data_IF_884566448562
#
_entry.id   IF_884566448562
#
_cell.length_a   1.000
_cell.length_b   1.000
_cell.length_c   1.000
_cell.angle_alpha   90.00
_cell.angle_beta   90.00
_cell.angle_gamma   90.00
#
_symmetry.space_group_name_H-M   'P 1'
#
loop_
_entity.id
_entity.type
_entity.pdbx_description
1 polymer ?
#
# COMPACT_ATOMS: atom_id res chain seq x y z
N UNK A 1 -56.16 16.39 55.59
CA UNK A 1 -56.46 17.37 54.14
C UNK A 1 -55.10 18.38 54.22
N UNK A 2 -53.59 17.83 53.69
CA UNK A 2 -52.49 18.67 53.60
C UNK A 2 -53.01 19.51 52.65
N UNK A 3 -52.95 20.79 52.68
CA UNK A 3 -52.77 21.89 51.59
C UNK A 3 -51.45 21.93 51.19
N UNK A 4 -51.40 21.01 50.08
CA UNK A 4 -49.92 21.34 49.45
C UNK A 4 -50.12 23.39 48.29
N UNK A 5 -49.03 23.82 48.68
CA UNK A 5 -49.35 25.49 47.98
C UNK A 5 -49.03 25.39 46.80
N UNK A 6 -49.88 25.66 46.03
CA UNK A 6 -49.43 25.73 44.80
C UNK A 6 -48.27 26.74 44.82
N UNK A 7 -47.35 26.41 44.28
CA UNK A 7 -46.21 27.16 43.89
C UNK A 7 -46.54 28.65 42.57
N UNK A 8 -46.53 29.54 43.21
CA UNK A 8 -47.02 30.77 42.26
C UNK A 8 -45.77 31.37 41.56
N UNK A 9 -45.81 30.96 40.31
CA UNK A 9 -44.23 31.38 39.96
C UNK A 9 -44.17 32.97 39.85
N UNK A 10 -43.85 33.71 40.44
CA UNK A 10 -44.10 35.36 39.48
C UNK A 10 -44.10 35.40 38.16
N UNK A 11 -44.86 36.48 37.92
CA UNK A 11 -44.66 36.53 36.35
C UNK A 11 -43.01 36.82 36.02
N UNK A 12 -41.85 37.55 36.67
CA UNK A 12 -40.80 37.65 36.22
C UNK A 12 -39.79 36.71 36.11
N UNK A 13 -40.58 35.83 37.29
CA UNK A 13 -39.73 34.03 36.87
C UNK A 13 -40.08 33.49 35.57
N UNK A 14 -41.70 33.51 35.06
CA UNK A 14 -42.29 33.42 33.80
C UNK A 14 -41.53 33.55 32.55
N UNK A 15 -41.64 35.01 32.35
CA UNK A 15 -41.01 35.55 31.70
C UNK A 15 -39.45 35.04 31.36
N UNK A 16 -38.25 35.28 32.01
CA UNK A 16 -37.12 34.50 32.38
C UNK A 16 -37.11 33.46 31.65
N UNK A 17 -37.81 32.83 32.03
CA UNK A 17 -38.17 30.83 31.75
C UNK A 17 -38.20 31.19 30.35
N UNK A 18 -39.41 31.57 29.59
CA UNK A 18 -39.40 31.89 28.49
C UNK A 18 -38.35 32.30 27.33
N UNK A 19 -37.64 33.73 28.01
CA UNK A 19 -36.59 34.20 27.24
C UNK A 19 -35.34 32.98 27.28
N UNK A 20 -34.82 32.47 28.05
CA UNK A 20 -33.97 31.43 27.99
C UNK A 20 -34.33 29.92 27.74
N UNK A 21 -35.93 29.53 27.18
CA UNK A 21 -36.02 28.61 26.28
C UNK A 21 -36.10 28.75 24.49
N UNK A 22 -36.66 30.28 24.68
CA UNK A 22 -35.93 31.05 23.03
C UNK A 22 -34.75 30.60 23.21
N UNK A 23 -34.05 31.48 23.74
CA UNK A 23 -32.52 31.65 23.61
C UNK A 23 -31.98 29.99 23.15
N UNK A 24 -32.48 29.07 24.13
CA UNK A 24 -32.12 27.57 23.97
C UNK A 24 -32.55 26.69 22.90
N UNK A 25 -33.49 27.19 22.22
CA UNK A 25 -34.38 26.58 20.94
C UNK A 25 -33.78 27.75 19.87
N UNK A 26 -33.44 28.72 20.11
CA UNK A 26 -32.49 28.81 18.82
C UNK A 26 -31.39 28.66 18.90
N UNK A 27 -30.12 28.20 19.55
CA UNK A 27 -29.00 27.81 20.01
C UNK A 27 -28.77 26.08 18.81
N UNK A 28 -30.12 25.37 19.17
CA UNK A 28 -30.43 24.23 18.79
C UNK A 28 -30.80 24.15 17.50
N UNK A 29 -31.35 25.18 17.09
CA UNK A 29 -31.70 25.67 15.57
C UNK A 29 -30.80 25.94 14.76
N UNK A 30 -29.29 26.48 15.43
CA UNK A 30 -28.79 26.46 14.69
C UNK A 30 -27.71 25.55 13.96
N UNK A 31 -27.69 24.90 15.77
CA UNK A 31 -26.76 24.04 15.55
C UNK A 31 -27.41 22.47 14.95
N UNK A 32 -28.80 22.44 14.41
CA UNK A 32 -29.44 21.42 14.00
C UNK A 32 -29.17 21.57 12.09
N UNK A 33 -29.55 23.22 12.29
CA UNK A 33 -29.22 23.68 10.88
C UNK A 33 -27.66 22.95 10.34
N UNK A 34 -26.61 23.07 11.02
CA UNK A 34 -25.08 23.22 10.52
C UNK A 34 -24.95 21.64 10.70
N UNK A 35 -25.91 20.84 11.63
CA UNK A 35 -26.18 19.15 11.10
C UNK A 35 -26.24 18.78 10.02
N UNK A 36 -27.09 19.18 9.32
CA UNK A 36 -28.05 19.11 8.32
C UNK A 36 -27.24 19.56 7.07
N UNK A 37 -26.77 20.61 7.31
CA UNK A 37 -25.53 21.32 5.91
C UNK A 37 -24.42 19.77 5.98
N UNK A 38 -23.71 19.66 7.09
CA UNK A 38 -22.61 18.89 7.06
C UNK A 38 -23.36 16.75 6.57
N UNK A 39 -24.23 16.68 7.28
CA UNK A 39 -25.00 15.16 6.48
C UNK A 39 -25.45 15.44 5.51
N UNK A 40 -26.23 16.41 4.50
CA UNK A 40 -26.84 16.51 3.47
C UNK A 40 -26.24 17.29 2.49
N UNK A 41 -25.39 18.01 2.59
CA UNK A 41 -24.75 19.28 1.61
C UNK A 41 -23.60 18.71 1.56
N UNK A 42 -23.14 17.93 1.97
CA UNK A 42 -21.34 17.79 2.60
C UNK A 42 -21.27 16.56 2.92
N UNK A 43 -22.44 15.82 2.89
CA UNK A 43 -22.37 14.46 3.70
C UNK A 43 -21.31 13.19 2.89
N UNK A 44 -21.49 13.37 1.22
CA UNK A 44 -20.80 12.46 0.23
C UNK A 44 -19.75 12.96 0.38
N UNK A 45 -19.41 14.17 0.51
CA UNK A 45 -17.90 14.73 0.47
C UNK A 45 -16.86 14.24 1.75
N UNK A 46 -17.63 14.21 2.73
CA UNK A 46 -17.08 13.66 3.78
C UNK A 46 -17.21 12.25 4.41
N UNK A 47 -18.10 11.36 3.78
CA UNK A 47 -18.07 10.55 3.77
C UNK A 47 -16.95 9.25 2.32
N UNK A 48 -16.78 10.07 1.44
CA UNK A 48 -15.81 10.08 0.50
C UNK A 48 -14.17 10.50 1.11
N UNK A 49 -13.54 11.26 1.93
CA UNK A 49 -12.93 11.67 2.58
C UNK A 49 -12.37 10.39 4.06
N UNK A 50 -13.77 10.04 4.55
CA UNK A 50 -13.60 9.03 5.40
C UNK A 50 -13.21 7.64 4.70
N UNK A 51 -13.83 7.33 4.09
CA UNK A 51 -13.50 6.08 2.69
C UNK A 51 -12.28 6.00 2.93
N UNK A 52 -11.42 7.26 1.86
CA UNK A 52 -10.13 7.31 1.98
C UNK A 52 -9.04 6.94 2.99
N UNK A 53 -9.62 7.07 4.21
CA UNK A 53 -8.83 6.79 5.46
C UNK A 53 -8.99 5.33 5.54
N UNK A 54 -10.05 4.40 5.41
CA UNK A 54 -10.29 3.31 5.33
C UNK A 54 -9.74 2.29 4.25
N UNK A 55 -9.94 2.92 3.01
CA UNK A 55 -9.30 1.86 2.09
C UNK A 55 -8.10 2.05 1.60
N UNK A 56 -7.17 1.39 1.56
CA UNK A 56 -6.13 1.07 0.67
C UNK A 56 -5.85 0.39 -0.76
N UNK A 57 -5.38 1.37 -1.29
CA UNK A 57 -5.25 0.69 -2.50
C UNK A 57 -4.07 -0.10 -3.17
N UNK A 58 -3.75 -1.30 -3.45
CA UNK A 58 -2.31 -2.08 -3.14
C UNK A 58 -2.67 -2.62 -4.95
N UNK A 59 -1.02 -1.82 -5.55
CA UNK A 59 -0.86 -2.09 -6.88
C UNK A 59 -0.32 -3.36 -7.33
N UNK A 60 -0.73 -3.80 -8.23
CA UNK A 60 0.01 -5.89 -8.26
C UNK A 60 0.73 -5.13 -10.10
N UNK A 61 1.91 -5.34 -9.37
CA UNK A 61 2.80 -4.91 -10.99
C UNK A 61 2.36 -5.40 -11.67
N UNK A 62 2.45 -4.86 -13.19
CA UNK A 62 1.84 -5.58 -14.49
C UNK A 62 3.18 -5.93 -15.30
N UNK A 63 3.37 -6.97 -15.97
CA UNK A 63 4.46 -7.82 -16.95
C UNK A 63 4.61 -6.32 -17.71
N UNK A 64 6.12 -6.18 -17.73
CA UNK A 64 6.81 -5.36 -18.46
C UNK A 64 6.74 -6.05 -20.11
N UNK A 65 6.64 -5.04 -21.24
CA UNK A 65 6.81 -5.54 -22.23
C UNK A 65 8.72 -6.09 -22.70
N UNK A 66 8.45 -6.82 -24.06
CA UNK A 66 10.00 -7.72 -24.06
C UNK A 66 10.26 -6.61 -25.07
N UNK A 67 12.07 -6.88 -25.47
CA UNK A 67 12.82 -5.87 -26.16
C UNK A 67 12.89 -7.30 -26.79
N UNK A 68 13.12 -7.05 -28.05
CA UNK A 68 13.82 -8.30 -29.22
C UNK A 68 14.74 -7.36 -30.29
N UNK A 69 15.72 -8.39 -30.75
CA UNK A 69 16.17 -7.97 -32.00
C UNK A 69 15.53 -7.99 -33.02
N UNK A 70 15.77 -7.83 -34.24
CA UNK A 70 15.65 -7.53 -35.67
C UNK A 70 15.14 -8.86 -35.80
N UNK A 71 14.98 -10.18 -35.58
CA UNK A 71 15.12 -11.74 -35.76
C UNK A 71 14.05 -12.16 -34.86
N UNK A 72 13.85 -11.35 -33.56
CA UNK A 72 12.93 -11.63 -32.70
C UNK A 72 13.58 -12.35 -31.45
N UNK A 73 14.46 -12.24 -31.47
CA UNK A 73 15.39 -12.94 -30.41
C UNK A 73 15.13 -11.92 -28.93
N UNK A 74 14.60 -12.50 -27.67
CA UNK A 74 15.02 -11.80 -26.72
C UNK A 74 15.92 -10.84 -26.36
N UNK A 75 16.42 -9.53 -25.82
CA UNK A 75 17.31 -9.03 -25.25
C UNK A 75 17.11 -8.53 -24.23
N UNK A 76 15.83 -8.21 -23.80
CA UNK A 76 15.48 -8.09 -22.50
C UNK A 76 13.74 -8.55 -22.12
N UNK A 77 13.52 -9.42 -21.44
CA UNK A 77 11.98 -10.07 -21.18
C UNK A 77 11.86 -10.46 -19.85
N UNK A 78 11.37 -11.13 -19.88
CA UNK A 78 10.55 -11.64 -18.14
C UNK A 78 10.69 -12.95 -18.11
N UNK A 79 11.49 -13.25 -17.19
CA UNK A 79 11.55 -14.76 -16.52
C UNK A 79 11.01 -14.85 -15.24
N UNK A 80 10.21 -16.43 -15.25
CA UNK A 80 9.55 -16.82 -14.39
C UNK A 80 10.78 -17.04 -13.32
N UNK A 81 10.58 -16.72 -12.18
CA UNK A 81 11.30 -16.85 -10.59
C UNK A 81 10.97 -16.98 -9.23
N UNK A 82 11.26 -17.95 -8.54
CA UNK A 82 11.05 -18.39 -7.38
C UNK A 82 11.32 -17.25 -6.80
N UNK A 83 10.23 -16.63 -6.52
CA UNK A 83 10.23 -15.02 -5.55
C UNK A 83 9.90 -15.32 -3.97
N UNK A 84 10.77 -14.92 -3.20
CA UNK A 84 10.77 -15.07 -1.74
C UNK A 84 10.45 -13.38 -1.17
N UNK A 85 8.67 -13.54 -0.37
CA UNK A 85 8.13 -12.61 -0.48
C UNK A 85 7.84 -12.42 0.93
N UNK A 86 7.68 -10.86 1.71
CA UNK A 86 7.54 -10.90 3.32
C UNK A 86 6.50 -10.12 2.90
N UNK A 87 4.78 -10.86 3.84
CA UNK A 87 3.69 -9.95 4.31
C UNK A 87 4.24 -8.95 5.30
N UNK A 88 4.32 -7.94 5.58
CA UNK A 88 4.74 -6.80 6.47
C UNK A 88 3.45 -6.58 7.56
N UNK A 89 2.38 -6.93 6.77
CA UNK A 89 1.11 -6.64 7.99
C UNK A 89 0.94 -7.83 8.64
N UNK A 90 1.22 -9.39 8.26
CA UNK A 90 1.09 -10.45 8.90
C UNK A 90 2.23 -10.70 9.72
N UNK A 91 3.56 -10.20 9.79
CA UNK A 91 4.86 -10.41 10.56
C UNK A 91 4.30 -9.62 12.00
N UNK A 92 3.10 -7.80 11.21
CA UNK A 92 3.90 -7.04 12.79
C UNK A 92 2.25 -7.73 13.73
N UNK A 93 1.23 -8.37 12.93
CA UNK A 93 0.60 -8.95 14.02
C UNK A 93 0.90 -9.78 14.88
N UNK A 94 2.01 -10.38 14.34
CA UNK A 94 2.69 -11.65 15.76
C UNK A 94 3.34 -10.78 16.82
N UNK A 95 3.76 -11.47 17.87
CA UNK A 95 3.79 -10.78 19.26
C UNK A 95 5.30 -10.53 19.41
N UNK A 96 5.67 -10.81 18.59
CA UNK A 96 7.56 -10.26 18.39
C UNK A 96 7.52 -9.61 16.97
N UNK A 97 6.94 -9.07 16.27
CA UNK A 97 7.41 -8.66 15.22
C UNK A 97 7.57 -9.16 13.48
N UNK A 98 6.95 -10.40 14.13
CA UNK A 98 8.00 -11.70 13.02
C UNK A 98 9.34 -12.07 12.75
N UNK A 99 10.72 -11.18 13.92
CA UNK A 99 11.83 -11.57 14.19
C UNK A 99 12.12 -13.37 14.30
N UNK A 100 11.12 -13.92 15.16
CA UNK A 100 11.58 -15.31 14.72
C UNK A 100 11.37 -16.12 13.62
N UNK A 101 10.70 -15.65 12.41
CA UNK A 101 10.25 -15.94 11.30
C UNK A 101 11.38 -15.62 10.48
N UNK A 102 11.84 -14.08 10.66
CA UNK A 102 12.78 -13.87 9.81
C UNK A 102 14.01 -14.07 9.98
N UNK A 103 14.49 -14.77 11.17
CA UNK A 103 16.04 -15.56 11.42
C UNK A 103 15.56 -16.62 10.71
N UNK A 104 14.56 -17.80 10.80
CA UNK A 104 14.27 -18.96 10.20
C UNK A 104 14.65 -18.90 9.10
N UNK A 105 13.74 -17.84 8.25
CA UNK A 105 13.87 -17.85 6.89
C UNK A 105 15.56 -17.19 6.38
N UNK A 106 16.00 -16.29 7.11
CA UNK A 106 17.56 -16.38 6.53
C UNK A 106 18.51 -17.80 6.77
N UNK A 107 18.04 -18.49 7.71
CA UNK A 107 18.66 -19.83 7.66
C UNK A 107 18.26 -20.48 6.29
N UNK A 108 17.54 -20.35 6.33
CA UNK A 108 16.83 -21.01 4.75
C UNK A 108 17.82 -20.65 3.13
N UNK A 109 17.37 -19.02 3.46
CA UNK A 109 17.97 -18.61 2.12
C UNK A 109 19.70 -18.51 2.47
N UNK A 110 20.50 -18.78 3.42
CA UNK A 110 21.60 -18.57 3.34
C UNK A 110 21.59 -17.06 3.74
N UNK A 111 21.57 -16.25 4.61
CA UNK A 111 21.05 -14.71 4.91
C UNK A 111 21.31 -14.39 5.63
N UNK A 112 22.29 -13.68 6.35
CA UNK A 112 21.70 -13.15 7.36
C UNK A 112 20.62 -12.35 7.89
N UNK A 113 19.88 -12.70 9.47
CA UNK A 113 18.84 -12.01 9.57
C UNK A 113 18.79 -10.56 9.71
N UNK A 114 19.90 -9.84 10.15
CA UNK A 114 19.66 -8.09 9.87
C UNK A 114 19.63 -7.63 8.40
N UNK A 115 20.34 -8.79 7.28
CA UNK A 115 20.34 -8.31 5.76
C UNK A 115 18.37 -8.60 5.40
N UNK A 116 17.97 -9.45 5.96
CA UNK A 116 16.50 -10.13 5.87
C UNK A 116 15.68 -8.90 6.35
N UNK A 117 15.55 -8.50 7.70
CA UNK A 117 15.03 -7.26 8.56
C UNK A 117 15.35 -5.91 7.79
N UNK A 118 16.61 -5.74 7.52
CA UNK A 118 16.44 -4.38 6.39
C UNK A 118 15.89 -4.44 5.49
N UNK A 119 15.23 -5.40 4.68
CA UNK A 119 14.55 -5.29 3.24
C UNK A 119 13.47 -5.22 3.68
N UNK A 120 12.95 -5.79 4.83
CA UNK A 120 11.03 -5.70 5.29
C UNK A 120 10.81 -4.55 5.47
N UNK A 121 11.56 -3.19 5.97
CA UNK A 121 11.08 -2.05 6.37
C UNK A 121 10.94 -1.06 5.44
N UNK A 122 9.98 0.17 5.51
CA UNK A 122 9.64 0.37 4.53
C UNK A 122 11.01 1.70 4.09
N UNK A 123 11.09 2.26 3.53
CA UNK A 123 11.60 3.92 2.79
C UNK A 123 11.13 4.81 3.42
N UNK A 124 12.06 5.47 4.50
CA UNK A 124 11.16 6.85 5.05
C UNK A 124 12.72 7.97 4.80
N UNK A 125 12.27 8.86 5.34
CA UNK A 125 13.22 9.66 5.07
C UNK A 125 14.74 9.64 5.87
N UNK A 126 14.80 8.81 7.26
CA UNK A 126 15.45 8.59 7.93
C UNK A 126 15.62 7.58 8.02
N UNK A 127 15.38 6.19 6.52
CA UNK A 127 15.96 4.61 6.80
C UNK A 127 17.20 4.47 6.14
N UNK A 128 18.08 4.07 5.95
CA UNK A 128 19.25 4.27 4.99
C UNK A 128 18.81 2.63 4.21
N UNK A 129 19.46 2.77 2.89
CA UNK A 129 18.86 1.68 2.10
C UNK A 129 19.39 0.81 2.70
N UNK A 130 19.36 -1.05 2.29
CA UNK A 130 17.90 -1.27 1.52
C UNK A 130 16.78 -1.07 2.04
N UNK A 131 15.55 -0.60 1.65
CA UNK A 131 14.31 -0.51 2.23
C UNK A 131 13.61 -0.60 0.92
N UNK A 132 11.99 -1.20 1.20
CA UNK A 132 10.87 -1.46 0.33
C UNK A 132 9.88 0.53 0.23
N UNK A 133 10.36 0.63 -1.06
CA UNK A 133 9.69 1.66 -1.87
C UNK A 133 7.90 1.62 -2.07
N UNK A 134 7.90 0.59 -1.52
CA UNK A 134 6.45 0.01 -2.11
C UNK A 134 5.37 0.31 -0.74
N UNK A 135 4.14 -0.33 -1.33
CA UNK A 135 3.00 0.45 0.10
C UNK A 135 3.13 -1.08 0.77
N UNK A 136 3.13 -0.63 2.50
CA UNK A 136 2.90 -2.06 3.37
C UNK A 136 2.70 -2.97 2.95
N UNK A 137 1.05 -2.70 2.47
CA UNK A 137 0.01 -4.13 2.35
C UNK A 137 0.64 -4.68 0.91
N UNK A 138 1.52 -4.48 0.25
CA UNK A 138 2.36 -5.10 -0.79
C UNK A 138 3.43 -6.35 -0.27
N UNK A 139 3.37 -7.85 -0.83
CA UNK A 139 4.45 -8.71 0.03
C UNK A 139 5.51 -8.06 -0.25
N UNK A 140 6.83 -8.09 0.39
CA UNK A 140 8.08 -7.47 -0.17
C UNK A 140 9.11 -8.62 -0.56
N UNK A 141 9.37 -8.14 -1.66
CA UNK A 141 10.53 -9.10 -2.38
C UNK A 141 11.86 -9.57 -1.94
N UNK A 142 12.41 -10.18 -0.64
CA UNK A 142 13.36 -10.59 -0.16
C UNK A 142 14.61 -11.06 -1.18
N UNK A 143 14.40 -12.10 -1.90
CA UNK A 143 15.09 -12.19 -2.60
C UNK A 143 14.03 -12.90 -4.57
N UNK A 144 14.92 -13.05 -5.56
CA UNK A 144 14.27 -13.28 -6.67
C UNK A 144 15.12 -14.42 -7.06
N UNK A 145 16.12 -14.93 -6.51
CA UNK A 145 17.13 -15.86 -6.61
C UNK A 145 16.87 -16.88 -5.52
N UNK A 146 16.14 -17.56 -4.98
CA UNK A 146 15.32 -18.27 -4.19
C UNK A 146 15.43 -20.02 -5.27
N UNK A 147 16.33 -20.41 -4.74
CA UNK A 147 16.18 -22.74 -5.57
C UNK A 147 14.72 -22.94 -5.06
N UNK A 148 14.71 -24.05 -5.90
CA UNK A 148 13.55 -24.70 -5.63
C UNK A 148 13.22 -25.45 -4.16
N UNK A 149 14.52 -25.92 -3.96
CA UNK A 149 14.41 -26.72 -2.60
C UNK A 149 14.32 -25.61 -1.52
N UNK A 150 14.57 -24.09 -1.58
CA UNK A 150 14.23 -23.43 -0.55
C UNK A 150 12.95 -23.13 -0.51
N UNK A 151 12.26 -22.83 -1.87
CA UNK A 151 10.57 -22.54 -2.14
C UNK A 151 9.78 -23.24 -1.27
N UNK A 152 9.83 -24.29 -1.85
CA UNK A 152 9.35 -25.80 -1.23
C UNK A 152 9.44 -25.67 0.12
N UNK A 153 10.72 -25.96 0.95
CA UNK A 153 11.16 -25.55 2.35
C UNK A 153 10.41 -25.14 2.73
N UNK A 154 10.09 -23.49 2.64
CA UNK A 154 9.31 -22.37 3.27
C UNK A 154 7.49 -22.84 2.99
N UNK A 155 7.41 -23.36 1.49
CA UNK A 155 5.92 -24.08 1.12
C UNK A 155 5.27 -24.81 2.21
N UNK A 156 6.23 -25.78 2.33
CA UNK A 156 5.62 -27.01 3.29
C UNK A 156 5.06 -26.94 4.50
N UNK A 157 6.03 -25.49 4.72
CA UNK A 157 6.43 -25.19 6.58
C UNK A 157 6.01 -23.76 6.58
N UNK A 158 4.48 -23.35 6.09
CA UNK A 158 4.00 -22.27 6.08
C UNK A 158 3.61 -21.93 7.52
N UNK A 159 2.90 -22.85 8.63
CA UNK A 159 2.53 -23.21 10.07
C UNK A 159 4.52 -22.44 10.85
N UNK A 160 5.57 -22.70 10.71
CA UNK A 160 6.79 -22.11 10.57
C UNK A 160 7.08 -20.90 9.88
N UNK A 161 6.61 -20.40 9.02
CA UNK A 161 7.18 -19.28 8.32
C UNK A 161 5.66 -18.10 8.00
N UNK A 162 4.94 -17.99 8.80
CA UNK A 162 3.48 -16.98 8.57
C UNK A 162 4.07 -15.90 8.18
N UNK A 163 3.39 -15.29 6.93
CA UNK A 163 3.84 -14.01 6.14
C UNK A 163 4.84 -14.31 5.49
N UNK A 164 5.35 -15.45 5.25
CA UNK A 164 6.40 -14.96 4.04
C UNK A 164 5.97 -16.20 3.03
N UNK A 165 5.68 -15.69 2.00
CA UNK A 165 5.33 -16.63 0.33
C UNK A 165 6.53 -17.02 -0.52
N UNK A 166 7.02 -17.93 -0.70
CA UNK A 166 7.54 -18.07 -1.90
C UNK A 166 6.95 -18.76 -3.21
N UNK A 167 6.73 -17.80 -4.17
CA UNK A 167 5.62 -17.56 -5.57
C UNK A 167 6.56 -17.29 -6.63
N UNK A 168 5.94 -18.14 -7.82
CA UNK A 168 6.41 -17.50 -8.94
C UNK A 168 6.25 -16.00 -9.58
N UNK A 169 7.17 -15.64 -9.76
CA UNK A 169 6.81 -14.42 -10.40
C UNK A 169 7.50 -14.22 -11.22
N UNK A 170 6.81 -12.73 -12.17
CA UNK A 170 7.97 -12.72 -13.91
C UNK A 170 9.01 -11.80 -12.96
N UNK A 171 10.22 -11.64 -13.47
CA UNK A 171 11.33 -10.80 -12.84
C UNK A 171 11.90 -10.32 -14.16
N UNK A 172 12.35 -9.00 -14.26
CA UNK A 172 12.99 -8.82 -15.16
C UNK A 172 14.18 -8.87 -16.01
N UNK A 173 14.81 -9.76 -16.99
CA UNK A 173 16.09 -10.62 -17.34
C UNK A 173 16.76 -10.11 -18.64
N UNK A 174 17.83 -9.96 -18.05
CA UNK A 174 19.17 -8.78 -19.47
C UNK A 174 19.52 -10.21 -20.10
N UNK A 175 18.82 -10.79 -20.92
CA UNK A 175 19.29 -11.53 -21.81
C UNK A 175 20.32 -11.04 -22.68
N UNK A 176 21.91 -11.86 -22.81
CA UNK A 176 23.01 -11.78 -23.42
C UNK A 176 23.14 -13.10 -23.95
N UNK A 177 22.61 -13.00 -25.65
CA UNK A 177 22.89 -14.02 -26.69
C UNK A 177 24.13 -13.60 -26.99
N UNK A 178 24.58 -14.68 -27.42
CA UNK A 178 26.08 -15.04 -27.94
C UNK A 178 26.92 -14.29 -26.89
N UNK A 179 27.00 -14.20 -25.37
CA UNK A 179 27.33 -13.33 -24.75
C UNK A 179 27.78 -12.21 -25.01
N UNK A 180 26.74 -11.28 -25.73
CA UNK A 180 26.74 -10.27 -26.07
C UNK A 180 26.44 -8.99 -25.28
N UNK A 181 27.34 -7.93 -24.45
CA UNK A 181 26.95 -7.23 -23.44
C UNK A 181 26.32 -5.72 -24.63
N UNK A 182 24.81 -6.04 -23.59
CA UNK A 182 23.90 -4.49 -24.42
C UNK A 182 23.69 -3.76 -23.19
N UNK A 183 24.29 -3.96 -22.10
CA UNK A 183 23.84 -3.25 -21.07
C UNK A 183 23.68 -1.50 -21.34
N UNK A 184 24.81 -1.34 -22.32
CA UNK A 184 24.98 0.22 -22.19
C UNK A 184 23.55 0.80 -22.99
N UNK A 185 23.03 -0.14 -24.27
CA UNK A 185 21.92 0.30 -25.33
C UNK A 185 20.68 0.25 -24.53
N UNK A 186 20.44 -1.28 -23.98
CA UNK A 186 19.70 -1.42 -23.15
C UNK A 186 18.78 -0.74 -22.40
N UNK A 187 20.38 -0.04 -21.22
CA UNK A 187 20.13 0.71 -19.53
C UNK A 187 19.55 -0.35 -18.71
N UNK A 188 19.16 0.21 -17.79
CA UNK A 188 18.43 -0.73 -16.27
C UNK A 188 17.42 0.04 -15.37
N UNK A 189 16.65 -0.80 -15.16
CA UNK A 189 15.58 -0.14 -14.03
C UNK A 189 15.93 0.19 -12.57
N UNK A 190 14.86 0.85 -12.23
CA UNK A 190 15.42 1.20 -10.90
C UNK A 190 14.25 1.91 -9.95
N UNK A 191 13.87 1.74 -8.94
CA UNK A 191 12.76 1.92 -7.99
C UNK A 191 12.88 3.28 -8.80
N UNK A 192 11.16 3.86 -8.57
CA UNK A 192 10.49 4.84 -8.98
C UNK A 192 10.80 5.89 -7.89
N UNK A 193 11.00 7.41 -7.81
CA UNK A 193 11.18 8.16 -7.11
C UNK A 193 9.63 8.92 -6.71
N UNK A 194 9.85 9.66 -5.25
CA UNK A 194 8.44 10.47 -5.31
C UNK A 194 8.23 11.70 -6.55
N UNK A 195 9.25 12.19 -6.55
CA UNK A 195 9.07 13.24 -7.91
C UNK A 195 8.90 13.06 -8.76
N UNK A 196 9.22 11.95 -9.58
CA UNK A 196 8.58 10.97 -10.58
C UNK A 196 7.13 10.92 -10.33
N UNK A 197 6.60 10.15 -9.36
CA UNK A 197 5.41 9.95 -9.02
C UNK A 197 4.62 11.28 -9.58
N UNK A 198 4.81 12.08 -8.41
CA UNK A 198 4.05 13.49 -8.78
C UNK A 198 4.20 13.90 -10.21
N UNK A 199 5.13 14.35 -11.32
CA UNK A 199 5.35 14.54 -12.47
C UNK A 199 4.38 13.51 -13.19
N UNK A 200 4.34 12.76 -13.29
CA UNK A 200 3.65 11.77 -13.54
C UNK A 200 2.19 11.26 -13.60
N UNK A 201 1.71 12.14 -12.43
CA UNK A 201 0.52 11.85 -11.68
C UNK A 201 -0.62 12.41 -12.93
N UNK A 202 -0.47 13.25 -13.24
CA UNK A 202 -1.62 13.80 -14.15
C UNK A 202 -1.23 13.40 -16.44
N UNK A 203 -0.71 12.37 -16.57
CA UNK A 203 -0.49 11.92 -17.75
C UNK A 203 -1.17 10.27 -17.21
N UNK A 204 -1.34 10.00 -18.80
CA UNK A 204 -1.96 8.63 -19.63
C UNK A 204 -1.57 7.71 -18.54
N UNK A 205 0.09 7.55 -18.45
CA UNK A 205 0.31 6.86 -17.73
C UNK A 205 1.15 7.11 -16.49
N UNK A 206 0.38 7.24 -15.33
CA UNK A 206 1.12 7.60 -13.96
C UNK A 206 1.89 6.52 -13.34
N UNK A 207 2.81 6.96 -12.90
CA UNK A 207 4.16 6.02 -12.04
C UNK A 207 3.26 5.14 -10.30
N UNK A 208 3.51 4.35 -9.98
CA UNK A 208 3.17 3.73 -8.99
C UNK A 208 4.34 3.59 -8.05
N UNK A 209 4.08 3.52 -6.60
CA UNK A 209 5.40 3.44 -5.61
C UNK A 209 6.12 2.42 -5.92
N UNK A 210 5.43 1.14 -6.07
CA UNK A 210 6.08 -0.42 -6.47
C UNK A 210 6.53 0.00 -7.97
N UNK A 211 6.59 0.52 -8.69
CA UNK A 211 7.09 0.44 -10.37
C UNK A 211 8.86 0.53 -10.11
N UNK A 212 9.45 -0.51 -11.17
CA UNK A 212 10.31 0.28 -11.91
C UNK A 212 10.55 1.31 -13.18
N UNK A 213 11.43 1.81 -13.02
CA UNK A 213 11.39 2.82 -14.01
C UNK A 213 12.58 2.68 -14.99
N UNK A 214 12.43 3.02 -15.90
CA UNK A 214 14.16 3.10 -17.32
C UNK A 214 14.84 3.76 -16.85
N UNK A 215 15.95 3.87 -16.45
CA UNK A 215 16.87 4.96 -16.23
C UNK A 215 18.06 5.26 -17.72
N UNK A 216 18.16 4.46 -18.31
CA UNK A 216 18.57 4.42 -19.33
C UNK A 216 18.53 3.89 -20.61
N UNK A 217 19.18 4.25 -21.61
CA UNK A 217 19.17 3.38 -23.19
C UNK A 217 17.33 3.13 -23.50
N UNK A 218 17.34 1.63 -23.98
CA UNK A 218 15.72 1.77 -24.56
C UNK A 218 14.85 1.10 -23.39
N UNK A 219 15.17 1.05 -22.31
CA UNK A 219 14.42 1.08 -21.15
C UNK A 219 13.77 2.23 -20.89
N UNK A 220 14.39 3.57 -20.78
CA UNK A 220 14.13 4.89 -20.51
C UNK A 220 13.41 5.26 -21.81
N UNK A 221 13.97 5.47 -22.99
CA UNK A 221 12.90 5.81 -23.95
C UNK A 221 11.60 5.07 -24.90
N UNK A 222 11.57 3.84 -24.11
CA UNK A 222 10.51 2.95 -23.92
C UNK A 222 9.31 2.62 -23.16
N UNK A 223 10.20 3.61 -21.54
CA UNK A 223 9.48 3.11 -20.59
C UNK A 223 7.68 3.05 -20.13
N UNK A 224 7.49 4.41 -21.11
CA UNK A 224 5.98 4.15 -21.73
C UNK A 224 5.18 3.07 -22.28
N UNK A 225 5.74 2.86 -23.21
CA UNK A 225 4.99 1.26 -24.55
C UNK A 225 5.92 0.05 -23.74
N UNK A 226 6.72 0.23 -22.57
CA UNK A 226 7.14 -1.49 -22.26
C UNK A 226 6.25 -1.32 -20.69
N UNK A 227 5.76 -0.40 -20.30
CA UNK A 227 4.93 -0.56 -18.98
C UNK A 227 3.38 -1.02 -19.31
N UNK A 228 2.98 -2.15 -18.90
CA UNK A 228 2.23 -2.99 -18.57
C UNK A 228 1.30 -2.18 -17.53
N UNK A 229 -0.64 -2.33 -18.04
CA UNK A 229 -1.20 -1.64 -16.90
C UNK A 229 -1.67 -2.34 -15.51
N UNK A 230 -1.09 -1.84 -14.67
CA UNK A 230 -1.28 -2.58 -13.40
C UNK A 230 -2.24 -2.86 -12.86
N UNK A 231 -2.31 -4.05 -12.05
CA UNK A 231 -3.81 -4.51 -11.61
C UNK A 231 -4.12 -3.43 -9.99
N UNK A 232 -5.20 -3.83 -10.05
CA UNK A 232 -5.14 -2.52 -8.56
C UNK A 232 -6.58 -3.11 -7.72
N UNK A 233 -5.75 -3.78 -6.33
CA UNK A 233 -7.01 -4.14 -5.56
C UNK A 233 -7.38 -3.56 -4.39
N UNK A 234 -8.16 -3.26 -3.94
CA UNK A 234 -8.54 -2.13 -3.27
C UNK A 234 -9.12 -3.32 -1.28
N UNK A 235 -8.02 -2.77 -0.42
CA UNK A 235 -8.37 -3.57 0.92
C UNK A 235 -8.64 -1.94 2.42
N UNK A 236 -9.98 -2.44 2.91
CA UNK A 236 -10.58 -2.25 3.75
C UNK A 236 -9.28 -2.31 4.80
N UNK A 237 -8.53 -1.48 5.73
CA UNK A 237 -7.89 -1.10 6.65
C UNK A 237 -8.49 -0.43 8.15
N UNK A 238 -8.18 -1.25 9.13
CA UNK A 238 -8.78 -0.40 10.43
C UNK A 238 -7.62 1.07 10.43
N UNK A 239 -8.22 1.69 11.76
CA UNK A 239 -7.11 3.06 12.75
C UNK A 239 -5.49 2.65 12.59
N UNK A 240 -4.91 1.20 12.80
CA UNK A 240 -3.82 0.35 12.70
C UNK A 240 -3.59 0.03 12.08
N UNK A 241 -3.78 0.26 11.00
CA UNK A 241 -3.39 0.04 9.29
C UNK A 241 -3.09 -1.56 8.86
N UNK A 242 -4.79 -2.79 9.38
CA UNK A 242 -4.37 -3.77 9.44
C UNK A 242 -5.74 -4.08 8.67
N UNK A 243 -5.44 -4.71 7.71
CA UNK A 243 -6.44 -5.69 6.62
C UNK A 243 -7.59 -6.08 6.89
N UNK A 244 -8.74 -5.62 6.84
CA UNK A 244 -9.80 -6.40 7.31
C UNK A 244 -10.78 -7.34 5.94
N UNK A 245 -10.59 -6.46 5.24
CA UNK A 245 -11.19 -7.43 3.53
C UNK A 245 -11.06 -6.95 2.66
N UNK A 246 -10.73 -7.39 1.42
CA UNK A 246 -10.66 -6.78 -0.22
C UNK A 246 -11.78 -6.04 -0.12
N UNK A 247 -11.65 -4.93 -0.36
CA UNK A 247 -12.98 -3.66 -0.51
C UNK A 247 -13.70 -4.20 -1.77
N UNK A 248 -15.10 -3.55 -1.97
CA UNK A 248 -15.93 -3.96 -3.42
C UNK A 248 -15.19 -2.88 -4.77
N UNK A 249 -14.74 -3.33 -5.83
CA UNK A 249 -14.63 -2.30 -6.86
C UNK A 249 -15.45 -1.45 -7.23
#
# INVERSE_FOLDING_TARGET
>A
MTNIPETGRTPRVQIRLVVIQILVLSLLGTLGGRLWYLQIREGDAYAKEASGNHVQQVVEPAVRGSILDARGVPLADNETRLVVSASRTDLLKMKDDGKAVLTKLGKVLGMSTEEVTQKVRLCDAKTPQPCWNGSPYQPIPITDEATPKQALQIRERAEDFPGITAEPEAVRRYAAPGKSNTAQVLGYLSPVTDEEITKAQDTDSPYLRSDQVGRSGLERQYDKELRGKAGVTRYEVDNLGRVIGKAKS
#
